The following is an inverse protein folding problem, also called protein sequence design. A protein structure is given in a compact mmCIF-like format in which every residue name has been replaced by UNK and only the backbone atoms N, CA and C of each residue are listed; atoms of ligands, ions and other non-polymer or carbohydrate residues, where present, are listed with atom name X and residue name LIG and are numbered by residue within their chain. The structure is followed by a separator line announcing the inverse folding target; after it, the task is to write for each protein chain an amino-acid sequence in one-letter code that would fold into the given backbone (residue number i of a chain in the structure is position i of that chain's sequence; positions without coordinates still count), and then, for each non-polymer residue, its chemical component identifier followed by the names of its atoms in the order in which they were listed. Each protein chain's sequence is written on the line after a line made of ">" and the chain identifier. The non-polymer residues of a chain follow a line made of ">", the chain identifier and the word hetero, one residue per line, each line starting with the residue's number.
data_IF_584192663531
#
_entry.id   IF_584192663531
#
_cell.length_a   1.000
_cell.length_b   1.000
_cell.length_c   1.000
_cell.angle_alpha   90.00
_cell.angle_beta   90.00
_cell.angle_gamma   90.00
#
_symmetry.space_group_name_H-M   'P 1'
#
loop_
_entity.id
_entity.type
_entity.pdbx_description
1 polymer ?
#
# COMPACT_ATOMS: atom_id res chain seq x y z
N UNK A 1 14.05 -13.25 -12.07
CA UNK A 1 14.46 -12.22 -10.96
C UNK A 1 14.97 -12.36 -9.90
N UNK A 2 15.63 -13.12 -9.27
CA UNK A 2 16.34 -13.31 -8.68
C UNK A 2 17.99 -13.41 -9.70
N UNK A 3 17.85 -14.21 -10.24
CA UNK A 3 19.22 -14.28 -11.34
C UNK A 3 19.58 -12.38 -11.84
N UNK A 4 18.47 -11.67 -12.50
CA UNK A 4 19.29 -10.75 -13.02
C UNK A 4 19.38 -9.59 -11.54
N UNK A 5 18.59 -9.77 -10.29
CA UNK A 5 19.49 -9.13 -9.16
C UNK A 5 20.49 -9.31 -8.86
N UNK A 6 20.91 -10.62 -9.04
CA UNK A 6 22.38 -10.96 -8.10
C UNK A 6 23.42 -10.82 -9.56
N UNK A 7 23.03 -10.67 -10.92
CA UNK A 7 23.47 -10.43 -12.43
C UNK A 7 24.16 -9.00 -11.98
N UNK A 8 23.20 -7.97 -11.41
CA UNK A 8 22.85 -6.51 -11.43
C UNK A 8 24.43 -5.98 -10.04
N UNK A 9 24.06 -6.84 -9.18
CA UNK A 9 25.18 -6.58 -8.22
C UNK A 9 26.16 -7.16 -8.66
N UNK A 10 26.74 -8.38 -9.32
CA UNK A 10 27.71 -8.54 -9.27
C UNK A 10 28.60 -7.43 -10.54
N UNK A 11 27.71 -6.96 -11.41
CA UNK A 11 28.20 -6.17 -12.18
C UNK A 11 28.45 -4.66 -11.72
N UNK A 12 27.91 -4.40 -10.70
CA UNK A 12 28.33 -3.17 -9.72
C UNK A 12 29.53 -3.73 -9.37
N UNK A 13 29.70 -4.59 -8.47
CA UNK A 13 31.08 -5.20 -7.90
C UNK A 13 32.02 -5.00 -8.70
N UNK A 14 31.92 -5.33 -9.69
CA UNK A 14 32.82 -5.61 -10.86
C UNK A 14 33.20 -4.19 -12.00
N UNK A 15 32.52 -3.26 -11.66
CA UNK A 15 32.61 -1.51 -12.03
C UNK A 15 33.17 -1.12 -10.84
N UNK A 16 33.28 -1.41 -9.55
CA UNK A 16 34.13 -1.02 -8.54
C UNK A 16 35.74 -1.64 -8.61
N UNK A 17 35.57 -2.46 -9.02
CA UNK A 17 36.79 -3.34 -9.58
C UNK A 17 37.78 -2.87 -10.39
N UNK A 18 37.13 -2.63 -11.44
CA UNK A 18 37.66 -1.64 -12.58
C UNK A 18 38.01 -0.06 -11.94
N UNK A 19 37.13 0.30 -11.54
CA UNK A 19 37.45 1.53 -10.92
C UNK A 19 39.12 1.88 -10.01
N UNK A 20 39.01 0.45 -8.76
CA UNK A 20 40.08 0.23 -8.18
C UNK A 20 41.31 -0.43 -9.04
N UNK A 21 41.47 -0.15 -10.66
CA UNK A 21 42.08 -0.62 -11.17
C UNK A 21 42.74 -2.51 -10.69
N UNK A 22 41.62 -2.71 -10.38
CA UNK A 22 41.77 -4.61 -10.02
C UNK A 22 41.44 -5.78 -10.58
N UNK A 23 40.80 -4.75 -12.07
CA UNK A 23 40.82 -5.24 -13.44
C UNK A 23 40.33 -4.27 -14.41
N UNK A 24 40.72 -4.86 -15.74
CA UNK A 24 40.83 -4.22 -16.42
C UNK A 24 38.91 -3.84 -17.47
N UNK A 25 38.52 -5.06 -17.32
CA UNK A 25 37.38 -4.68 -17.85
C UNK A 25 35.66 -4.81 -17.13
N UNK A 26 34.73 -4.54 -16.89
CA UNK A 26 33.80 -5.74 -16.02
C UNK A 26 33.90 -6.44 -17.72
N UNK A 27 33.64 -8.35 -16.56
CA UNK A 27 32.93 -9.54 -17.29
C UNK A 27 31.21 -9.35 -17.96
N UNK A 28 30.80 -8.46 -16.94
CA UNK A 28 29.14 -8.66 -16.81
C UNK A 28 28.58 -7.30 -17.88
N UNK A 29 29.61 -6.76 -18.89
CA UNK A 29 29.64 -5.34 -19.32
C UNK A 29 28.06 -5.18 -20.37
N UNK A 30 28.57 -6.77 -20.81
CA UNK A 30 27.38 -7.22 -21.98
C UNK A 30 26.02 -8.16 -21.62
N UNK A 31 26.58 -8.22 -20.41
CA UNK A 31 25.22 -9.09 -19.93
C UNK A 31 23.67 -8.72 -20.21
N UNK A 32 22.58 -9.12 -21.01
CA UNK A 32 21.20 -9.25 -20.82
C UNK A 32 21.15 -9.71 -19.80
N UNK A 33 19.56 -8.63 -19.51
CA UNK A 33 18.65 -8.63 -18.77
C UNK A 33 17.44 -9.13 -19.04
N UNK A 34 17.03 -10.05 -18.71
CA UNK A 34 15.65 -10.64 -19.30
C UNK A 34 14.75 -9.68 -18.77
N UNK A 35 13.74 -8.65 -19.59
CA UNK A 35 12.45 -8.08 -18.92
C UNK A 35 11.93 -9.05 -18.10
N UNK A 36 11.37 -8.78 -17.10
CA UNK A 36 10.56 -9.77 -16.28
C UNK A 36 9.10 -8.81 -15.84
N UNK A 37 8.27 -8.84 -16.83
CA UNK A 37 6.91 -8.35 -16.71
C UNK A 37 6.22 -8.70 -15.19
N UNK A 38 6.01 -7.55 -14.45
CA UNK A 38 5.74 -7.79 -13.37
C UNK A 38 3.99 -7.34 -13.18
N UNK A 39 3.26 -8.30 -13.35
CA UNK A 39 1.53 -8.27 -13.06
C UNK A 39 1.66 -7.77 -11.37
N UNK A 40 1.24 -6.82 -11.02
CA UNK A 40 0.24 -6.42 -9.88
C UNK A 40 -0.81 -7.03 -9.60
N UNK A 41 -0.77 -7.44 -8.39
CA UNK A 41 -1.93 -8.07 -7.40
C UNK A 41 -2.48 -7.00 -6.99
N UNK A 42 -3.51 -6.99 -7.38
CA UNK A 42 -4.96 -6.33 -6.25
C UNK A 42 -6.16 -6.78 -6.29
N UNK A 43 -7.24 -6.17 -5.41
CA UNK A 43 -8.26 -6.46 -4.83
C UNK A 43 -9.17 -6.02 -5.75
N UNK A 44 -9.81 -6.75 -6.30
CA UNK A 44 -11.64 -5.71 -6.66
C UNK A 44 -11.93 -5.33 -5.60
N UNK A 45 -12.88 -4.01 -6.09
CA UNK A 45 -14.09 -4.06 -4.97
C UNK A 45 -14.56 -4.41 -4.23
N UNK A 46 -15.60 -5.97 -4.89
CA UNK A 46 -16.03 -6.74 -4.17
C UNK A 46 -15.34 -7.71 -3.28
N UNK A 47 -14.44 -8.14 -3.74
CA UNK A 47 -13.24 -8.96 -2.51
C UNK A 47 -13.18 -7.96 -1.41
N UNK A 48 -12.62 -7.02 -1.44
CA UNK A 48 -12.50 -5.98 -0.65
C UNK A 48 -13.83 -6.22 0.44
N UNK A 49 -15.30 -6.02 -0.34
CA UNK A 49 -16.41 -6.44 0.43
C UNK A 49 -16.99 -7.26 1.05
N UNK A 50 -16.17 -8.43 0.47
CA UNK A 50 -16.26 -9.63 1.42
C UNK A 50 -15.50 -10.04 2.37
N UNK A 51 -14.24 -9.10 1.91
CA UNK A 51 -13.19 -8.68 3.60
C UNK A 51 -14.28 -8.51 4.81
N UNK A 52 -14.91 -7.21 4.68
CA UNK A 52 -15.43 -6.12 5.00
C UNK A 52 -16.72 -6.86 6.24
N UNK A 53 -17.15 -7.99 5.14
CA UNK A 53 -18.00 -8.49 5.74
C UNK A 53 -18.00 -9.77 6.81
N UNK A 54 -16.79 -10.17 6.68
CA UNK A 54 -16.71 -11.68 7.23
C UNK A 54 -15.77 -11.51 8.83
N UNK A 55 -17.00 -12.41 9.47
CA UNK A 55 -17.07 -12.43 11.01
C UNK A 55 -15.65 -13.66 11.09
N UNK A 56 -14.59 -12.88 11.76
CA UNK A 56 -13.05 -13.87 12.37
C UNK A 56 -13.78 -14.07 14.06
N UNK A 57 -13.48 -15.12 14.81
CA UNK A 57 -13.44 -15.51 15.69
C UNK A 57 -11.64 -15.64 16.08
N UNK A 58 -10.85 -15.80 15.63
CA UNK A 58 -9.72 -15.79 15.72
C UNK A 58 -8.93 -14.21 16.41
N UNK A 59 -8.76 -14.19 17.30
CA UNK A 59 -8.19 -12.57 17.38
C UNK A 59 -6.84 -11.88 16.77
N UNK A 60 -5.98 -13.36 16.70
CA UNK A 60 -4.88 -12.35 15.35
C UNK A 60 -5.05 -12.66 13.82
N UNK A 61 -6.39 -13.59 13.50
CA UNK A 61 -6.85 -13.85 12.40
C UNK A 61 -7.46 -11.86 11.83
N UNK A 62 -8.59 -12.13 13.19
CA UNK A 62 -9.13 -10.45 12.95
C UNK A 62 -8.34 -9.28 13.05
N UNK A 63 -7.13 -9.27 13.37
CA UNK A 63 -6.55 -7.82 13.57
C UNK A 63 -5.37 -7.91 11.92
N UNK A 64 -5.38 -8.90 11.76
CA UNK A 64 -4.63 -8.86 10.44
C UNK A 64 -5.43 -8.11 9.50
N UNK A 65 -6.65 -8.65 9.40
CA UNK A 65 -7.81 -8.73 8.60
C UNK A 65 -7.84 -7.09 8.47
N UNK A 66 -8.08 -6.49 9.81
CA UNK A 66 -8.56 -5.21 10.18
C UNK A 66 -6.90 -3.91 9.45
N UNK A 67 -5.90 -4.88 9.95
CA UNK A 67 -4.67 -4.20 9.04
C UNK A 67 -4.62 -4.02 7.81
N UNK A 68 -5.44 -5.14 7.26
CA UNK A 68 -5.16 -5.27 5.64
C UNK A 68 -6.49 -4.31 4.73
N UNK A 69 -7.47 -4.43 5.85
CA UNK A 69 -8.50 -3.32 5.21
C UNK A 69 -8.17 -1.64 5.29
N UNK A 70 -7.46 -1.85 6.38
CA UNK A 70 -7.22 -0.76 6.68
C UNK A 70 -6.23 0.29 5.59
N UNK A 71 -5.30 -1.02 5.39
CA UNK A 71 -4.13 -0.70 4.38
C UNK A 71 -4.67 -0.52 3.28
N UNK A 72 -6.15 -0.81 2.69
CA UNK A 72 -6.59 -0.90 1.24
C UNK A 72 -7.55 0.41 0.94
N UNK A 73 -7.64 0.94 2.03
CA UNK A 73 -7.95 2.64 2.44
C UNK A 73 -7.38 3.39 3.15
N UNK A 74 -5.85 3.22 3.58
CA UNK A 74 -5.17 4.13 3.31
C UNK A 74 -3.51 4.12 2.57
N UNK A 75 -3.55 3.22 1.86
CA UNK A 75 -2.42 2.84 1.27
C UNK A 75 -1.09 2.65 2.17
N UNK A 76 -1.21 2.59 3.58
CA UNK A 76 0.14 2.57 4.48
C UNK A 76 1.06 1.01 4.49
N UNK A 77 2.11 1.28 3.99
CA UNK A 77 2.96 -0.11 4.67
C UNK A 77 2.55 -0.88 5.79
N UNK A 78 2.37 -1.99 5.63
CA UNK A 78 2.75 -3.14 7.26
C UNK A 78 3.71 -2.06 7.98
N UNK A 79 4.94 -1.88 7.73
CA UNK A 79 6.21 -1.47 8.89
C UNK A 79 5.46 0.13 8.98
N UNK A 80 4.74 0.83 8.51
CA UNK A 80 4.20 2.27 8.75
C UNK A 80 3.40 1.95 9.48
N UNK A 81 2.07 1.16 9.67
CA UNK A 81 1.25 0.50 10.17
C UNK A 81 1.68 -0.18 11.76
N UNK A 82 2.46 -0.72 11.89
CA UNK A 82 2.96 -1.13 13.32
C UNK A 82 3.77 -0.45 13.79
N UNK A 83 3.90 0.82 13.88
CA UNK A 83 4.63 1.85 14.35
C UNK A 83 3.60 3.34 14.06
N UNK A 84 1.72 2.85 13.48
CA UNK A 84 0.98 3.92 13.68
C UNK A 84 0.35 4.38 15.30
N UNK A 85 0.79 5.74 15.57
CA UNK A 85 0.48 6.21 17.04
C UNK A 85 -0.81 7.13 16.39
N UNK A 86 -1.68 7.04 17.73
CA UNK A 86 -2.97 7.88 17.36
C UNK A 86 -2.67 9.24 17.50
N UNK A 87 -1.47 9.66 17.83
CA UNK A 87 -0.66 10.98 17.88
C UNK A 87 -0.64 11.33 16.51
N UNK A 88 -0.61 10.31 15.76
CA UNK A 88 0.04 10.98 14.02
C UNK A 88 -1.79 11.29 13.30
N UNK A 89 -2.71 10.82 14.13
CA UNK A 89 -3.71 11.52 13.92
C UNK A 89 -4.51 12.68 13.93
N UNK A 90 -4.48 13.63 12.97
CA UNK A 90 -4.34 14.92 13.28
C UNK A 90 -5.86 15.60 12.88
N UNK A 91 -6.70 16.65 13.18
CA UNK A 91 -7.95 16.70 12.39
C UNK A 91 -7.58 18.38 11.96
N UNK A 92 -7.87 18.69 10.55
CA UNK A 92 -7.73 20.06 10.18
C UNK A 92 -8.70 20.82 10.46
N UNK A 93 -8.47 22.42 10.15
CA UNK A 93 -9.74 23.13 10.50
C UNK A 93 -10.99 23.12 9.91
N UNK A 94 -10.68 22.53 8.95
CA UNK A 94 -12.19 21.67 8.19
C UNK A 94 -13.08 20.48 8.95
N UNK A 95 -12.31 19.94 9.62
CA UNK A 95 -12.80 19.19 10.65
C UNK A 95 -13.00 17.64 9.67
N UNK A 96 -11.75 17.37 8.79
CA UNK A 96 -11.48 16.38 8.28
C UNK A 96 -9.77 15.53 9.14
N UNK A 97 -10.15 14.23 9.65
CA UNK A 97 -8.77 13.59 9.60
C UNK A 97 -8.14 13.58 8.96
N UNK A 98 -6.60 13.39 9.21
CA UNK A 98 -5.62 12.89 8.13
C UNK A 98 -4.46 12.34 9.40
N UNK A 99 -4.44 11.11 8.62
CA UNK A 99 -2.71 10.45 9.36
C UNK A 99 -1.57 11.63 8.44
N UNK A 100 -0.65 11.96 9.20
CA UNK A 100 0.82 12.51 8.88
C UNK A 100 1.64 11.71 9.59
N UNK A 101 2.48 11.26 8.95
CA UNK A 101 3.71 9.84 9.28
C UNK A 101 4.81 10.02 7.99
N UNK A 102 5.96 10.38 8.45
CA UNK A 102 7.05 9.93 7.96
C UNK A 102 7.19 8.43 7.71
N UNK A 103 6.92 8.22 6.26
CA UNK A 103 7.28 6.57 5.68
C UNK A 103 8.59 6.37 6.67
N UNK A 104 9.10 4.95 7.24
CA UNK A 104 10.26 4.44 7.73
C UNK A 104 11.19 4.08 6.39
N UNK A 105 10.39 3.92 5.04
CA UNK A 105 11.56 3.48 3.93
C UNK A 105 12.40 4.60 3.38
N UNK A 106 11.20 5.64 3.08
CA UNK A 106 11.20 6.64 2.36
C UNK A 106 11.76 8.02 2.74
N UNK A 107 11.97 7.87 4.27
CA UNK A 107 11.65 9.11 4.59
C UNK A 107 10.87 10.25 4.52
N UNK A 108 9.68 10.10 3.27
CA UNK A 108 8.99 11.25 2.85
C UNK A 108 7.59 11.48 3.74
N UNK A 109 6.94 12.36 3.94
CA UNK A 109 5.72 12.65 4.89
C UNK A 109 4.33 11.65 3.61
N UNK A 110 4.03 11.13 4.53
CA UNK A 110 2.31 9.91 3.93
C UNK A 110 1.26 10.88 4.95
N UNK A 111 0.51 11.88 3.75
CA UNK A 111 -0.33 12.62 3.70
C UNK A 111 -1.42 11.83 3.63
N UNK A 112 -2.24 11.20 4.20
CA UNK A 112 -3.52 10.33 3.87
C UNK A 112 -4.88 11.20 5.01
N UNK A 113 -5.73 11.39 3.14
CA UNK A 113 -6.99 11.68 4.48
C UNK A 113 -7.79 10.38 4.74
N UNK A 114 -8.13 10.62 5.98
CA UNK A 114 -9.14 9.16 6.67
C UNK A 114 -10.14 9.34 5.92
N UNK A 115 -10.34 8.02 5.00
CA UNK A 115 -11.52 7.12 4.29
C UNK A 115 -12.83 7.10 5.63
N UNK A 116 -14.08 6.88 5.81
CA UNK A 116 -15.48 6.67 6.66
C UNK A 116 -14.13 4.93 7.44
N UNK A 117 -14.62 4.36 6.61
CA UNK A 117 -13.76 3.00 6.58
C UNK A 117 -12.68 2.73 7.69
N UNK A 118 -12.01 3.54 7.52
CA UNK A 118 -10.52 3.95 8.05
C UNK A 118 -11.25 4.32 9.57
N UNK A 119 -11.84 5.22 9.37
CA UNK A 119 -12.48 6.38 10.87
C UNK A 119 -13.12 5.25 11.68
N UNK A 120 -13.75 4.56 11.03
CA UNK A 120 -14.50 3.37 11.76
C UNK A 120 -13.42 2.40 12.45
N UNK A 121 -12.45 1.74 11.73
CA UNK A 121 -11.37 0.96 12.53
C UNK A 121 -10.82 1.36 13.20
N UNK A 122 -10.47 3.21 13.45
CA UNK A 122 -9.43 3.78 14.24
C UNK A 122 -10.94 3.50 15.38
N UNK A 123 -11.61 4.01 15.37
CA UNK A 123 -12.59 4.51 16.45
C UNK A 123 -12.90 3.19 17.12
N UNK A 124 -13.13 1.93 17.41
CA UNK A 124 -13.32 0.94 17.22
C UNK A 124 -11.55 0.09 18.10
N UNK A 125 -10.45 0.38 17.65
CA UNK A 125 -9.42 -0.02 18.46
C UNK A 125 -8.79 1.40 19.62
N UNK A 126 -9.70 2.65 19.19
CA UNK A 126 -9.56 2.99 20.08
C UNK A 126 -10.31 3.14 21.54
N UNK A 127 -11.51 2.52 21.42
CA UNK A 127 -12.84 2.06 22.47
C UNK A 127 -12.20 0.73 23.25
N UNK A 128 -11.33 0.09 22.61
CA UNK A 128 -11.30 -1.31 22.71
C UNK A 128 -10.10 -1.40 23.67
N UNK A 129 -8.80 0.01 23.51
CA UNK A 129 -7.86 0.42 23.90
C UNK A 129 -7.90 1.10 25.34
N UNK A 130 -9.14 2.07 25.30
CA UNK A 130 -9.92 2.86 26.67
C UNK A 130 -10.43 1.45 27.59
N UNK A 131 -11.12 0.48 27.48
CA UNK A 131 -11.66 -0.50 27.97
C UNK A 131 -10.43 -1.24 28.78
N UNK A 132 -9.76 -1.56 27.69
CA UNK A 132 -8.26 -2.34 28.30
C UNK A 132 -7.48 -1.64 29.43
N UNK A 133 -7.72 -2.77 30.72
CA UNK A 133 -7.57 -2.52 31.69
C UNK A 133 -5.96 -2.67 32.26
N UNK A 134 -4.85 -3.13 31.12
CA UNK A 134 -3.97 -3.96 30.96
C UNK A 134 -2.81 -2.90 30.36
N UNK A 135 -1.61 -2.97 30.78
CA UNK A 135 -0.64 -2.13 30.12
C UNK A 135 -0.14 -1.86 28.93
N UNK A 136 -0.94 -0.46 28.56
CA UNK A 136 -0.93 0.45 27.36
C UNK A 136 0.62 0.40 26.60
N UNK A 137 0.70 -0.69 25.15
CA UNK A 137 1.62 -0.77 24.22
C UNK A 137 2.08 0.58 23.78
N UNK A 138 1.87 1.64 24.85
CA UNK A 138 1.82 3.21 24.11
C UNK A 138 1.11 3.78 23.05
N UNK A 139 0.33 4.77 22.91
CA UNK A 139 -0.17 5.21 21.89
C UNK A 139 -0.11 4.75 20.26
N UNK A 140 0.10 3.38 20.52
CA UNK A 140 -0.13 2.53 19.00
C UNK A 140 -1.40 1.86 19.04
N UNK A 141 -1.79 2.50 17.30
CA UNK A 141 -3.49 2.83 16.86
C UNK A 141 -3.27 0.95 16.62
N UNK A 142 -2.30 0.22 16.36
CA UNK A 142 -2.44 -1.78 16.18
C UNK A 142 -1.44 -2.14 17.30
N UNK A 143 -2.02 -2.98 18.30
CA UNK A 143 -1.29 -3.80 19.21
C UNK A 143 0.37 -4.30 18.73
N UNK A 144 1.09 -4.33 19.21
CA UNK A 144 1.93 -5.49 19.22
C UNK A 144 1.15 -6.80 19.23
N UNK A 145 1.19 -7.86 17.88
CA UNK A 145 0.65 -9.15 17.96
C UNK A 145 2.07 -9.62 17.59
N UNK A 146 1.39 -10.60 16.62
CA UNK A 146 2.31 -11.63 15.93
C UNK A 146 3.19 -11.25 15.31
N UNK A 147 4.24 -12.42 14.41
CA UNK A 147 5.09 -11.89 13.55
C UNK A 147 4.27 -11.63 12.51
N UNK A 148 5.33 -10.77 11.44
CA UNK A 148 4.49 -10.59 10.47
C UNK A 148 4.19 -12.22 9.39
N UNK A 149 5.09 -12.78 9.88
CA UNK A 149 4.94 -14.15 8.93
C UNK A 149 3.59 -14.97 9.33
N UNK A 150 3.11 -14.72 10.65
CA UNK A 150 2.05 -15.53 10.89
C UNK A 150 1.28 -14.68 10.96
N UNK A 151 0.99 -13.31 10.57
CA UNK A 151 0.06 -12.10 10.05
C UNK A 151 -0.37 -12.98 8.68
N UNK A 152 0.79 -12.88 7.79
CA UNK A 152 0.48 -13.43 6.59
C UNK A 152 -0.04 -14.56 6.27
N UNK A 153 -0.02 -15.95 7.09
CA UNK A 153 -0.76 -16.86 6.91
C UNK A 153 -2.01 -16.46 7.33
N UNK A 154 -2.54 -16.31 8.86
CA UNK A 154 -3.66 -15.72 8.78
C UNK A 154 -4.32 -14.71 8.14
N UNK A 155 -3.85 -13.70 7.29
CA UNK A 155 -4.60 -13.11 6.21
C UNK A 155 -4.75 -14.41 4.86
N UNK A 156 -4.21 -15.39 4.89
CA UNK A 156 -4.09 -16.32 3.60
C UNK A 156 -5.36 -17.41 3.70
N UNK A 157 -5.40 -17.68 5.15
CA UNK A 157 -6.63 -18.27 5.88
C UNK A 157 -8.14 -17.30 5.50
N UNK A 158 -7.91 -16.23 6.06
CA UNK A 158 -9.11 -14.98 6.07
C UNK A 158 -9.50 -15.36 4.33
N UNK A 159 -8.38 -14.89 3.67
CA UNK A 159 -8.39 -15.09 1.87
C UNK A 159 -9.54 -15.98 1.54
N UNK A 160 -8.96 -17.04 2.06
CA UNK A 160 -9.62 -18.21 1.83
C UNK A 160 -11.06 -18.57 2.12
N UNK A 161 -11.40 -18.17 3.08
CA UNK A 161 -13.02 -18.13 3.68
C UNK A 161 -13.92 -16.93 3.25
N UNK A 162 -13.19 -16.39 2.21
CA UNK A 162 -13.24 -15.16 1.53
C UNK A 162 -13.90 -15.47 0.04
N UNK A 163 -13.71 -17.07 -0.78
CA UNK A 163 -13.39 -17.39 -1.47
C UNK A 163 -12.02 -16.91 -2.86
N UNK A 164 -11.32 -15.57 -1.98
CA UNK A 164 -10.19 -15.02 -2.83
C UNK A 164 -9.57 -16.26 -3.70
N UNK A 165 -9.11 -16.84 -4.46
CA UNK A 165 -8.07 -17.09 -4.81
C UNK A 165 -6.60 -16.80 -4.86
N UNK A 166 -6.72 -15.39 -5.02
CA UNK A 166 -5.38 -14.87 -4.60
C UNK A 166 -4.38 -14.89 -3.30
N UNK A 167 -3.42 -15.14 -2.57
CA UNK A 167 -3.15 -15.45 -1.63
C UNK A 167 -2.41 -13.56 -0.95
N UNK A 168 -3.16 -13.50 0.05
CA UNK A 168 -3.43 -12.01 0.45
C UNK A 168 -1.88 -11.80 0.92
N UNK A 169 -1.42 -10.26 0.85
CA UNK A 169 -0.39 -10.01 1.75
C UNK A 169 -0.84 -8.45 2.05
N UNK A 170 -0.08 -7.99 2.74
CA UNK A 170 0.03 -6.33 3.12
C UNK A 170 0.42 -5.32 1.63
N UNK A 171 1.39 -6.20 1.02
CA UNK A 171 1.67 -5.35 0.12
C UNK A 171 0.64 -5.51 -1.23
N UNK A 172 -0.20 -6.48 -1.65
CA UNK A 172 -1.55 -6.21 -2.38
C UNK A 172 -2.49 -5.77 -1.61
N UNK A 173 -2.72 -5.28 -0.34
CA UNK A 173 -3.42 -4.17 0.38
C UNK A 173 -3.76 -2.90 -0.06
N UNK A 174 -1.76 -2.59 0.07
CA UNK A 174 -1.42 -1.34 -0.86
C UNK A 174 -1.30 -1.03 -2.41
N UNK A 175 -1.17 -1.93 -3.07
CA UNK A 175 -1.61 -1.96 -4.21
C UNK A 175 -2.94 -1.97 -4.37
N UNK A 176 -4.17 -2.42 -4.13
CA UNK A 176 -5.26 -2.08 -3.94
C UNK A 176 -5.75 -0.56 -3.96
N UNK A 177 -5.36 -0.28 -2.68
CA UNK A 177 -5.58 1.18 -2.37
C UNK A 177 -4.85 2.28 -3.89
N UNK A 178 -3.94 1.73 -3.98
CA UNK A 178 -3.20 2.83 -5.34
C UNK A 178 -4.46 2.46 -6.64
N UNK A 179 -4.72 1.21 -6.99
CA UNK A 179 -4.85 0.68 -8.12
C UNK A 179 -6.51 1.41 -7.94
N UNK A 180 -7.49 1.02 -7.01
CA UNK A 180 -8.86 1.77 -6.74
C UNK A 180 -8.70 3.03 -6.70
N UNK A 181 -7.86 3.62 -6.30
CA UNK A 181 -7.84 5.38 -6.45
C UNK A 181 -7.54 6.03 -7.39
N UNK A 182 -6.71 5.36 -8.57
CA UNK A 182 -6.36 5.80 -9.88
C UNK A 182 -7.69 5.60 -10.21
N UNK A 183 -8.12 4.63 -10.33
CA UNK A 183 -9.51 3.93 -11.25
C UNK A 183 -10.84 4.89 -10.67
N UNK A 184 -10.62 5.73 -9.50
CA UNK A 184 -11.83 6.27 -8.97
C UNK A 184 -11.25 7.85 -9.65
N UNK A 185 -10.10 8.24 -10.14
CA UNK A 185 -9.88 9.00 -11.01
C UNK A 185 -8.99 10.24 -9.84
N UNK A 186 -8.14 9.65 -8.86
CA UNK A 186 -7.40 10.45 -7.83
C UNK A 186 -5.84 10.86 -9.07
N UNK A 187 -5.47 12.20 -8.79
CA UNK A 187 -4.56 11.70 -9.52
C UNK A 187 -2.95 11.31 -8.92
N UNK A 188 -2.43 10.98 -9.97
CA UNK A 188 -1.15 9.76 -9.67
C UNK A 188 -0.23 10.44 -8.34
N UNK A 189 -0.31 11.89 -8.26
CA UNK A 189 0.85 12.43 -7.45
C UNK A 189 0.05 12.64 -6.14
N UNK A 190 -0.94 13.14 -6.03
CA UNK A 190 -2.17 12.50 -4.76
C UNK A 190 -1.82 11.30 -4.51
N UNK A 191 -1.94 10.01 -4.69
CA UNK A 191 -1.75 8.70 -4.34
C UNK A 191 -0.35 8.74 -4.36
N UNK A 192 0.81 9.35 -5.17
CA UNK A 192 2.33 9.39 -4.78
C UNK A 192 2.36 9.96 -3.03
N UNK A 193 1.53 11.45 -2.76
CA UNK A 193 2.17 11.82 -1.59
C UNK A 193 1.06 10.79 -0.20
N UNK A 194 0.00 10.21 -0.59
CA UNK A 194 -0.45 9.68 0.00
C UNK A 194 0.24 7.97 0.72
N UNK A 195 0.67 7.62 -0.20
CA UNK A 195 1.64 6.63 -0.19
C UNK A 195 2.97 6.66 0.20
N UNK A 196 3.74 8.26 0.09
CA UNK A 196 4.64 8.32 1.01
C UNK A 196 5.84 7.86 -0.03
N UNK A 197 5.60 7.62 -1.65
CA UNK A 197 6.18 7.33 -2.64
C UNK A 197 7.46 8.66 -3.05
N UNK A 198 8.89 8.10 -3.04
CA UNK A 198 10.11 9.73 -3.14
C UNK A 198 10.16 9.89 -4.64
N UNK A 199 9.05 9.00 -5.71
CA UNK A 199 9.36 9.02 -6.64
C UNK A 199 7.96 8.66 -7.80
N UNK A 200 7.35 9.26 -8.32
CA UNK A 200 5.81 9.13 -9.13
C UNK A 200 6.06 8.01 -9.93
N UNK A 201 7.68 7.26 -10.92
CA UNK A 201 7.45 6.21 -11.00
C UNK A 201 7.45 4.95 -10.46
N UNK A 202 7.16 5.25 -8.54
CA UNK A 202 6.96 4.21 -7.91
C UNK A 202 5.26 4.03 -8.06
N UNK A 203 4.83 4.28 -8.32
CA UNK A 203 3.21 4.82 -8.49
C UNK A 203 2.45 4.98 -9.83
N UNK A 204 3.40 4.92 -10.94
CA UNK A 204 3.04 4.51 -12.34
C UNK A 204 2.91 3.38 -12.78
N UNK A 205 3.23 2.44 -11.69
CA UNK A 205 3.02 0.81 -11.61
C UNK A 205 1.52 0.55 -11.87
N UNK A 206 0.64 1.65 -10.97
CA UNK A 206 -0.91 1.56 -11.22
C UNK A 206 -1.54 2.01 -12.16
N UNK A 207 -0.84 2.89 -12.77
CA UNK A 207 -1.40 3.40 -14.47
C UNK A 207 -0.98 2.87 -15.77
N UNK A 208 -2.13 1.45 -15.94
CA UNK A 208 -1.82 1.16 -16.50
C UNK A 208 -3.52 1.70 -17.18
N UNK A 209 -3.11 2.62 -18.28
CA UNK A 209 -4.34 3.14 -19.21
C UNK A 209 -4.44 2.11 -20.35
N UNK A 210 -6.08 2.07 -19.97
CA UNK A 210 -6.61 1.10 -21.14
C UNK A 210 -7.13 1.43 -21.72
N UNK A 211 -7.21 1.56 -23.40
CA UNK A 211 -7.92 2.46 -24.45
C UNK A 211 -9.47 2.57 -23.85
N UNK A 212 -10.36 2.01 -22.91
CA UNK A 212 -11.39 2.37 -22.38
C UNK A 212 -10.85 3.28 -21.36
N UNK A 213 -10.45 3.13 -20.31
CA UNK A 213 -9.93 4.34 -19.19
C UNK A 213 -9.62 5.76 -20.28
N UNK A 214 -9.12 5.81 -21.76
CA UNK A 214 -8.90 7.40 -22.17
C UNK A 214 -10.43 7.92 -22.53
N UNK A 215 -11.20 6.65 -23.30
CA UNK A 215 -12.50 6.91 -23.52
C UNK A 215 -13.60 7.68 -22.29
N UNK A 216 -13.22 7.21 -21.64
CA UNK A 216 -14.01 7.64 -20.48
C UNK A 216 -13.30 8.71 -19.57
N UNK A 217 -12.19 9.12 -20.11
CA UNK A 217 -11.97 10.58 -19.02
C UNK A 217 -11.99 11.35 -20.12
N UNK A 218 -12.13 11.04 -21.77
CA UNK A 218 -12.19 12.39 -22.75
C UNK A 218 -13.89 12.12 -22.88
N UNK A 219 -14.71 11.43 -22.29
CA UNK A 219 -16.21 11.25 -22.46
C UNK A 219 -16.38 12.65 -21.01
N UNK A 220 -15.84 12.58 -19.58
CA UNK A 220 -15.72 12.91 -18.55
C UNK A 220 -15.69 14.81 -18.74
N UNK A 221 -14.28 15.10 -19.97
CA UNK A 221 -13.79 16.34 -20.39
C UNK A 221 -15.00 16.62 -21.42
N UNK A 222 -16.12 15.98 -22.34
CA UNK A 222 -16.55 16.44 -23.15
C UNK A 222 -17.93 16.96 -21.90
N UNK A 223 -18.29 16.01 -21.33
CA UNK A 223 -19.30 16.59 -20.59
C UNK A 223 -19.50 18.04 -19.53
N UNK A 224 -18.25 18.04 -18.93
CA UNK A 224 -17.34 19.23 -18.16
C UNK A 224 -17.31 20.59 -19.34
N UNK A 225 -17.09 20.44 -21.02
CA UNK A 225 -16.98 21.64 -21.30
C UNK A 225 -18.77 21.52 -21.54
N UNK A 226 -19.38 20.97 -22.04
CA UNK A 226 -20.91 21.18 -22.35
C UNK A 226 -21.47 22.06 -21.37
N UNK A 227 -21.20 21.39 -20.08
CA UNK A 227 -21.95 22.06 -18.74
C UNK A 227 -21.94 23.70 -18.36
N UNK A 228 -20.42 23.82 -18.85
CA UNK A 228 -19.65 25.51 -18.90
C UNK A 228 -20.40 25.98 -19.76
N UNK A 229 -20.70 25.57 -21.19
CA UNK A 229 -21.27 26.20 -22.42
C UNK A 229 -22.60 26.77 -22.04
N UNK A 230 -23.04 25.87 -21.35
CA UNK A 230 -24.98 25.93 -20.92
C UNK A 230 -25.51 26.66 -19.72
#
# INVERSE_FOLDING_TARGET
>A
KTVNRHLCWLSRLMYRAVSKRVIRYNPFEDATYEKVERKIRFLQKSDVAKLMALKVNDKEAEQARQMFIFSCFTGLAIADMERLKFSHIQTAADGRRYIRKERQKTKVESVVPLHPIAETILNRLREEEEQAVKEKDGDLVFPRGCSRSVMNNKLSTVGLACGIRQRLSFHMARHTFGTLSLSAGIPIESIAKMMGHASISSTQIYAQVTDKKISEDMDKLIRKQQAALA
#
